data_IF_949736293214
#
_entry.id   IF_949736293214
#
_cell.length_a   1.000
_cell.length_b   1.000
_cell.length_c   1.000
_cell.angle_alpha   90.00
_cell.angle_beta   90.00
_cell.angle_gamma   90.00
#
_symmetry.space_group_name_H-M   'P 1'
#
loop_
_entity.id
_entity.type
_entity.pdbx_description
1 polymer ?
#
# COMPACT_ATOMS: atom_id res chain seq x y z
N UNK A 1 10.64 -3.85 5.70
CA UNK A 1 9.53 -2.36 5.92
C UNK A 1 9.94 -1.32 7.09
N UNK A 2 10.27 -1.67 8.24
CA UNK A 2 9.94 -0.79 9.06
C UNK A 2 11.38 0.63 8.82
N UNK A 3 12.85 -0.13 8.79
CA UNK A 3 13.64 0.43 8.15
C UNK A 3 13.36 1.82 6.94
N UNK A 4 12.83 1.36 6.36
CA UNK A 4 12.13 2.48 4.95
C UNK A 4 10.80 3.77 5.66
N UNK A 5 10.16 3.23 6.57
CA UNK A 5 9.30 4.07 6.63
C UNK A 5 9.76 5.02 7.85
N UNK A 6 11.04 4.39 8.57
CA UNK A 6 12.07 5.21 10.00
C UNK A 6 12.65 6.18 8.99
N UNK A 7 13.12 5.77 8.04
CA UNK A 7 13.76 7.16 7.11
C UNK A 7 12.67 8.22 6.61
N UNK A 8 11.74 7.25 6.10
CA UNK A 8 10.81 8.04 5.59
C UNK A 8 10.39 9.02 6.25
N UNK A 9 9.90 8.96 7.74
CA UNK A 9 9.09 9.40 8.45
C UNK A 9 10.66 10.64 8.99
N UNK A 10 12.05 10.20 9.02
CA UNK A 10 13.07 10.92 9.25
C UNK A 10 13.43 12.47 7.97
N UNK A 11 12.86 12.43 7.12
CA UNK A 11 13.15 12.86 5.78
C UNK A 11 11.94 13.37 5.38
N UNK A 12 10.45 13.72 6.21
CA UNK A 12 9.19 13.53 5.32
C UNK A 12 9.02 13.43 4.04
N UNK A 13 8.45 12.04 3.75
CA UNK A 13 8.59 11.81 2.41
C UNK A 13 7.50 10.34 3.03
N UNK A 14 6.32 9.89 1.75
CA UNK A 14 5.97 9.18 1.55
C UNK A 14 6.24 7.88 0.62
N UNK A 15 6.27 6.65 0.79
CA UNK A 15 6.65 4.92 -0.09
C UNK A 15 5.42 5.08 -0.39
N UNK A 16 5.10 4.95 -2.06
CA UNK A 16 4.39 4.19 -2.84
C UNK A 16 4.48 2.78 -2.11
N UNK A 17 3.31 2.18 -2.05
CA UNK A 17 3.35 0.40 -1.71
C UNK A 17 2.60 0.23 -2.80
N UNK A 18 3.51 -0.87 -4.32
CA UNK A 18 2.74 -0.95 -5.43
C UNK A 18 1.97 -2.60 -5.55
N UNK A 19 0.84 -2.69 -5.66
CA UNK A 19 0.11 -4.06 -5.77
C UNK A 19 0.99 -4.39 -6.99
N UNK A 20 1.56 -6.12 -7.30
CA UNK A 20 2.44 -6.27 -8.04
C UNK A 20 1.59 -7.98 -8.25
N UNK A 21 1.20 -8.08 -9.19
CA UNK A 21 0.32 -9.45 -10.24
C UNK A 21 1.24 -10.24 -11.18
N UNK A 22 2.38 -9.43 -11.97
CA UNK A 22 2.87 -10.20 -13.44
C UNK A 22 4.07 -9.47 -13.56
N UNK A 23 4.86 -10.06 -14.30
CA UNK A 23 5.98 -9.66 -14.60
C UNK A 23 6.50 -7.80 -14.69
N UNK A 24 5.35 -7.51 -15.89
CA UNK A 24 5.38 -6.56 -16.44
C UNK A 24 5.66 -5.50 -15.67
N UNK A 25 4.53 -5.39 -14.11
CA UNK A 25 4.27 -5.02 -13.41
C UNK A 25 5.71 -4.67 -12.28
N UNK A 26 6.44 -5.51 -12.42
CA UNK A 26 7.61 -5.69 -11.37
C UNK A 26 8.42 -4.84 -11.87
N UNK A 27 8.91 -5.26 -13.32
CA UNK A 27 9.49 -4.30 -14.13
C UNK A 27 8.94 -3.14 -14.61
N UNK A 28 8.30 -2.70 -14.38
CA UNK A 28 7.72 -1.30 -14.72
C UNK A 28 8.12 -0.38 -13.55
N UNK A 29 7.93 -1.09 -12.19
CA UNK A 29 8.44 -0.56 -10.99
C UNK A 29 9.26 -0.56 -10.73
N UNK A 30 9.97 -1.86 -10.89
CA UNK A 30 11.51 -1.06 -10.68
C UNK A 30 12.73 -0.30 -11.27
N UNK A 31 12.46 -0.81 -12.73
CA UNK A 31 12.90 0.04 -13.68
C UNK A 31 12.40 2.08 -13.14
N UNK A 32 11.20 2.17 -13.14
CA UNK A 32 11.30 3.62 -12.34
C UNK A 32 11.40 3.94 -11.28
N UNK A 33 11.93 2.96 -10.20
CA UNK A 33 12.55 2.96 -8.73
C UNK A 33 13.76 3.54 -8.72
N UNK A 34 15.02 2.18 -9.87
CA UNK A 34 16.00 3.02 -10.53
C UNK A 34 16.29 4.27 -11.03
N UNK A 35 15.65 4.42 -11.79
CA UNK A 35 15.59 5.68 -12.58
C UNK A 35 15.13 7.39 -11.44
N UNK A 36 14.22 6.43 -10.86
CA UNK A 36 14.15 7.62 -9.82
C UNK A 36 14.95 7.64 -8.47
N UNK A 37 16.07 7.08 -8.22
CA UNK A 37 16.67 6.66 -7.19
C UNK A 37 15.34 6.97 -5.83
N UNK A 38 14.57 5.70 -6.16
CA UNK A 38 13.88 5.79 -4.69
C UNK A 38 13.55 4.23 -4.49
N UNK A 39 13.36 4.00 -2.66
CA UNK A 39 13.15 3.07 -2.69
C UNK A 39 11.87 1.99 -2.82
N UNK A 40 11.36 0.74 -2.64
CA UNK A 40 10.85 0.12 -3.38
C UNK A 40 9.92 -0.87 -1.99
N UNK A 41 8.49 -0.61 -1.62
CA UNK A 41 7.43 -1.24 -1.55
C UNK A 41 6.64 -2.46 -2.51
N UNK A 42 7.63 -3.05 -2.59
CA UNK A 42 6.40 -4.15 -3.82
C UNK A 42 5.54 -5.28 -2.87
N UNK A 43 3.95 -4.79 -2.99
CA UNK A 43 3.11 -5.90 -2.35
C UNK A 43 1.94 -6.18 -2.81
N UNK A 44 1.54 -7.87 -2.19
CA UNK A 44 1.32 -9.12 -3.01
C UNK A 44 -0.02 -9.68 -2.14
N UNK A 45 -1.27 -8.90 -3.03
CA UNK A 45 -2.79 -9.01 -1.84
C UNK A 45 -2.66 -10.28 -2.12
N UNK A 46 -4.02 -11.23 -1.16
CA UNK A 46 -4.50 -11.97 -1.54
C UNK A 46 -4.64 -12.55 -2.67
N UNK A 47 -5.80 -11.92 -3.54
CA UNK A 47 -5.45 -12.04 -5.14
C UNK A 47 -4.45 -12.08 -6.09
N UNK A 48 -3.40 -11.28 -5.82
CA UNK A 48 -2.49 -11.77 -6.25
C UNK A 48 -1.85 -13.15 -6.44
N UNK A 49 -1.95 -12.94 -4.94
CA UNK A 49 -1.08 -14.71 -4.76
C UNK A 49 -2.11 -16.05 -5.43
N UNK A 50 -3.23 -15.61 -5.59
CA UNK A 50 -3.85 -16.17 -5.72
C UNK A 50 -4.25 -16.82 -7.33
N UNK A 51 -3.95 -15.66 -8.19
CA UNK A 51 -3.76 -15.43 -9.63
C UNK A 51 -2.51 -15.62 -10.10
N UNK A 52 -1.35 -15.31 -9.45
CA UNK A 52 -0.03 -15.66 -10.11
C UNK A 52 0.81 -16.49 -9.49
N UNK A 53 0.10 -17.16 -8.23
CA UNK A 53 0.85 -17.85 -7.29
C UNK A 53 1.94 -17.96 -6.64
N UNK A 54 1.86 -18.11 -5.38
CA UNK A 54 3.12 -17.48 -4.39
C UNK A 54 4.43 -17.75 -4.68
N UNK A 55 4.85 -18.63 -5.13
CA UNK A 55 6.52 -19.58 -5.72
C UNK A 55 6.69 -18.03 -6.78
N UNK A 56 5.62 -17.98 -8.07
CA UNK A 56 5.56 -17.35 -9.29
C UNK A 56 5.98 -15.72 -8.67
N UNK A 57 5.47 -14.84 -7.78
CA UNK A 57 5.74 -13.84 -7.23
C UNK A 57 6.84 -13.61 -6.50
N UNK A 58 7.28 -14.70 -5.69
CA UNK A 58 8.45 -14.61 -4.55
C UNK A 58 9.32 -14.36 -5.70
N UNK A 59 9.78 -15.12 -6.48
CA UNK A 59 10.75 -15.35 -7.67
C UNK A 59 10.76 -14.27 -8.42
N UNK A 60 9.61 -13.68 -9.21
CA UNK A 60 9.49 -12.44 -9.58
C UNK A 60 10.29 -11.31 -8.96
N UNK A 61 9.80 -10.99 -7.48
CA UNK A 61 10.25 -9.79 -6.61
C UNK A 61 11.93 -10.35 -6.43
N UNK A 62 11.74 -11.82 -6.01
CA UNK A 62 13.92 -11.76 -5.93
C UNK A 62 14.62 -11.45 -7.21
N UNK A 63 14.11 -12.26 -8.21
CA UNK A 63 14.83 -11.68 -9.39
C UNK A 63 15.39 -10.15 -9.91
N UNK A 64 13.79 -9.36 -9.25
CA UNK A 64 14.03 -7.80 -9.58
C UNK A 64 15.09 -7.37 -8.52
N UNK A 65 15.16 -7.81 -7.45
CA UNK A 65 16.16 -7.79 -6.62
C UNK A 65 17.75 -8.01 -6.76
N UNK A 66 17.90 -9.18 -7.41
CA UNK A 66 18.87 -9.36 -8.17
C UNK A 66 19.15 -8.35 -9.79
N UNK A 67 18.29 -8.18 -10.28
CA UNK A 67 18.65 -7.42 -11.05
C UNK A 67 18.87 -6.22 -10.95
N UNK A 68 18.54 -5.50 -9.86
CA UNK A 68 18.83 -3.97 -9.04
C UNK A 68 19.30 -3.63 -8.01
N UNK A 69 20.09 -4.35 -7.37
CA UNK A 69 21.01 -4.49 -6.12
C UNK A 69 20.93 -3.31 -5.60
N UNK A 70 21.03 -1.91 -6.43
CA UNK A 70 21.53 -1.13 -5.85
C UNK A 70 19.68 -0.16 -5.21
N UNK A 71 18.77 -0.64 -5.44
CA UNK A 71 17.00 -0.40 -5.57
C UNK A 71 17.11 -1.19 -3.82
N UNK A 72 16.82 -0.39 -2.61
CA UNK A 72 16.32 -1.43 -1.90
C UNK A 72 14.87 -1.96 -1.41
N UNK A 73 14.77 -3.17 -1.58
CA UNK A 73 12.76 -3.47 -1.88
C UNK A 73 12.62 -3.94 -0.61
N UNK A 74 11.17 -4.22 -0.23
CA UNK A 74 10.71 -4.37 0.51
C UNK A 74 9.75 -5.29 -0.61
N UNK A 75 9.80 -6.94 0.39
CA UNK A 75 8.37 -7.83 -0.32
C UNK A 75 7.29 -7.51 0.81
N UNK A 76 6.04 -7.07 0.53
CA UNK A 76 5.41 -7.28 1.35
C UNK A 76 4.38 -8.55 0.98
N UNK A 77 3.67 -8.77 2.45
CA UNK A 77 1.92 -8.99 1.88
C UNK A 77 0.80 -8.37 3.12
N UNK A 78 0.30 -8.23 1.83
CA UNK A 78 -1.07 -7.20 1.65
C UNK A 78 -2.11 -7.78 2.30
N UNK A 79 -2.83 -7.66 3.05
CA UNK A 79 -4.04 -8.22 3.78
C UNK A 79 -4.36 -9.58 4.10
N UNK A 80 -3.29 -10.07 4.84
CA UNK A 80 -3.81 -11.25 5.70
C UNK A 80 -5.26 -11.50 6.65
N UNK A 81 -5.33 -12.52 5.98
CA UNK A 81 -6.70 -13.17 6.97
C UNK A 81 -6.10 -13.91 7.78
N UNK A 82 -5.61 -14.30 8.02
CA UNK A 82 -5.09 -15.18 9.50
C UNK A 82 -3.63 -15.00 9.94
N UNK A 83 -3.36 -15.45 11.47
CA UNK A 83 -2.08 -15.41 11.27
C UNK A 83 -1.21 -16.60 10.67
N UNK A 84 -2.20 -17.60 10.45
CA UNK A 84 -1.46 -18.86 9.31
C UNK A 84 -0.89 -17.73 7.72
N UNK A 85 -1.92 -17.36 7.27
CA UNK A 85 -1.41 -16.59 6.00
C UNK A 85 -0.30 -15.86 6.13
N UNK A 86 0.04 -15.01 7.37
CA UNK A 86 1.20 -14.44 7.73
C UNK A 86 2.37 -14.56 7.81
N UNK A 87 2.15 -15.97 9.10
CA UNK A 87 3.52 -16.87 9.25
C UNK A 87 3.68 -17.72 7.39
N UNK A 88 2.71 -18.21 6.42
CA UNK A 88 3.27 -18.77 5.42
C UNK A 88 3.54 -17.83 4.31
N UNK A 89 3.38 -16.39 4.89
CA UNK A 89 3.95 -15.07 3.73
C UNK A 89 5.59 -15.25 4.39
N UNK A 90 6.04 -15.25 5.85
CA UNK A 90 7.20 -15.10 6.62
C UNK A 90 8.11 -16.31 6.13
N UNK A 91 7.39 -17.35 5.80
CA UNK A 91 8.18 -18.65 5.26
C UNK A 91 8.37 -18.91 3.88
N UNK A 92 7.71 -17.50 3.18
CA UNK A 92 7.99 -17.67 1.69
C UNK A 92 9.22 -16.45 1.63
N UNK A 93 9.72 -16.12 2.96
CA UNK A 93 11.12 -14.89 2.40
C UNK A 93 10.28 -13.90 2.25
N UNK A 94 8.69 -13.04 2.96
CA UNK A 94 8.14 -11.62 2.54
C UNK A 94 9.00 -11.34 4.28
N UNK A 95 9.40 -9.88 3.85
CA UNK A 95 10.40 -9.06 5.19
C UNK A 95 9.38 -8.39 6.00
N UNK A 96 7.77 -8.16 5.38
CA UNK A 96 6.90 -7.52 5.84
C UNK A 96 5.82 -8.20 5.60
N UNK A 97 4.94 -8.35 6.53
CA UNK A 97 3.14 -8.70 6.55
C UNK A 97 2.29 -7.77 7.40
N UNK A 98 0.72 -7.85 6.47
CA UNK A 98 -0.46 -7.23 7.03
C UNK A 98 -0.94 -7.84 7.63
N UNK A 99 -1.37 -8.22 9.03
CA UNK A 99 -2.68 -9.02 9.43
C UNK A 99 -3.82 -8.15 9.51
N UNK A 100 -4.51 -8.34 9.02
CA UNK A 100 -5.66 -7.51 8.50
C UNK A 100 -6.72 -8.19 9.64
N UNK A 101 -6.88 -7.89 11.15
CA UNK A 101 -7.57 -8.51 12.26
C UNK A 101 -9.02 -7.24 12.14
N UNK A 102 -9.05 -6.60 10.93
CA UNK A 102 -10.66 -5.85 11.43
C UNK A 102 -11.53 -6.79 10.65
N UNK A 103 -10.98 -7.65 10.31
CA UNK A 103 -12.37 -8.74 9.68
C UNK A 103 -11.90 -9.93 10.13
N UNK A 104 -12.85 -11.16 10.41
CA UNK A 104 -13.07 -12.48 10.40
C UNK A 104 -11.88 -13.19 9.15
N UNK A 105 -11.40 -14.39 9.37
CA UNK A 105 -10.64 -14.78 8.46
C UNK A 105 -11.65 -15.69 7.47
N UNK A 106 -13.01 -15.00 7.21
CA UNK A 106 -14.07 -14.95 5.87
C UNK A 106 -13.52 -13.76 5.04
N UNK A 107 -12.91 -12.62 5.89
CA UNK A 107 -12.71 -12.05 5.03
C UNK A 107 -13.69 -10.86 4.57
N UNK A 108 -14.78 -10.83 4.96
CA UNK A 108 -16.08 -10.09 5.24
C UNK A 108 -16.91 -9.74 6.68
N UNK A 109 -16.42 -10.55 7.22
CA UNK A 109 -17.30 -9.98 8.87
C UNK A 109 -17.03 -9.19 9.66
N UNK A 110 -16.99 -8.46 9.53
CA UNK A 110 -16.16 -7.08 10.71
C UNK A 110 -16.25 -7.95 12.38
N UNK A 111 -14.82 -7.65 12.94
CA UNK A 111 -14.26 -8.45 13.81
C UNK A 111 -14.01 -7.85 14.81
N UNK A 112 -14.43 -8.44 16.14
CA UNK A 112 -14.34 -7.21 17.13
C UNK A 112 -12.94 -6.98 17.48
N UNK A 113 -13.13 -5.37 18.00
CA UNK A 113 -11.84 -5.25 18.56
C UNK A 113 -10.53 -6.18 19.62
N UNK A 114 -11.21 -6.90 20.37
CA UNK A 114 -10.40 -7.51 21.24
C UNK A 114 -9.70 -8.86 19.84
N UNK A 115 -10.56 -9.53 18.83
CA UNK A 115 -10.01 -10.86 18.27
C UNK A 115 -9.04 -9.94 17.01
N UNK A 116 -8.99 -8.40 16.75
CA UNK A 116 -8.10 -7.80 15.81
C UNK A 116 -7.01 -7.67 16.45
N UNK A 117 -7.12 -6.82 17.81
CA UNK A 117 -6.25 -7.13 18.96
C UNK A 117 -5.02 -8.62 19.31
N UNK A 118 -5.91 -9.47 19.09
CA UNK A 118 -5.26 -10.61 19.86
C UNK A 118 -4.90 -11.81 18.64
N UNK A 119 -5.24 -11.43 17.33
CA UNK A 119 -4.58 -12.35 16.59
C UNK A 119 -3.37 -10.95 15.75
N UNK A 120 -3.75 -9.57 15.88
CA UNK A 120 -2.57 -8.80 15.63
C UNK A 120 -1.48 -9.05 16.52
N UNK A 121 -1.98 -9.18 17.39
CA UNK A 121 -0.39 -9.33 18.50
C UNK A 121 0.39 -10.39 18.27
N UNK A 122 -0.35 -11.77 17.65
CA UNK A 122 0.70 -13.16 17.65
C UNK A 122 1.07 -13.17 16.71
N UNK A 123 0.62 -12.15 15.29
CA UNK A 123 1.72 -11.89 14.35
C UNK A 123 2.92 -11.42 14.38
N UNK A 124 2.92 -10.27 15.22
CA UNK A 124 3.66 -9.22 15.85
C UNK A 124 5.11 -10.26 16.64
N UNK A 125 4.23 -11.27 17.00
CA UNK A 125 5.46 -11.97 18.20
C UNK A 125 6.19 -12.74 17.44
N UNK A 126 5.53 -13.61 16.27
CA UNK A 126 6.28 -14.40 15.59
C UNK A 126 7.19 -13.93 14.68
N UNK A 127 6.73 -12.90 13.92
CA UNK A 127 7.32 -11.69 12.80
C UNK A 127 8.73 -11.03 13.67
N UNK A 128 8.43 -10.45 14.74
CA UNK A 128 9.62 -9.51 15.05
C UNK A 128 10.60 -10.47 15.65
N UNK A 129 10.44 -11.79 15.97
CA UNK A 129 11.26 -12.86 16.57
C UNK A 129 12.24 -13.23 15.46
N UNK A 130 11.88 -13.06 14.09
CA UNK A 130 12.58 -12.80 13.29
C UNK A 130 13.39 -11.71 12.57
N UNK A 131 12.71 -10.49 12.44
CA UNK A 131 13.24 -9.44 11.97
C UNK A 131 12.12 -9.19 11.05
N UNK A 132 10.64 -9.65 10.89
CA UNK A 132 9.98 -9.17 9.49
C UNK A 132 9.18 -8.09 10.49
N UNK A 133 8.93 -7.39 9.82
CA UNK A 133 7.97 -6.01 10.23
C UNK A 133 6.35 -6.30 9.68
N UNK A 134 5.56 -5.67 10.81
CA UNK A 134 4.11 -5.85 10.82
C UNK A 134 3.26 -4.69 10.56
N UNK A 135 1.93 -4.49 9.67
CA UNK A 135 1.54 -3.96 9.84
C UNK A 135 -0.19 -4.19 10.46
N UNK A 136 -0.44 -3.41 11.03
CA UNK A 136 -2.00 -3.85 11.54
C UNK A 136 -2.92 -2.76 11.03
N UNK A 137 -4.50 -2.90 10.87
CA UNK A 137 -5.65 -2.44 10.55
C UNK A 137 -6.36 -2.12 11.40
N UNK A 138 -6.81 -0.86 11.56
CA UNK A 138 -8.35 -0.36 12.96
C UNK A 138 -8.87 0.40 11.62
N UNK A 139 -10.33 -0.14 12.04
CA UNK A 139 -11.55 0.58 11.22
C UNK A 139 -11.68 -0.60 10.06
N UNK A 140 -12.69 0.11 9.29
CA UNK A 140 -13.04 -0.70 8.42
C UNK A 140 -12.71 -0.12 7.13
N UNK A 141 -12.32 -0.13 5.92
CA UNK A 141 -12.30 0.67 4.84
C UNK A 141 -13.48 0.56 3.96
N UNK A 142 -14.12 2.07 3.44
CA UNK A 142 -15.18 2.32 2.79
C UNK A 142 -14.88 3.35 2.71
N UNK A 143 -16.34 4.35 1.74
CA UNK A 143 -16.39 5.40 0.88
C UNK A 143 -17.28 5.94 2.16
N UNK A 144 -16.52 6.91 2.74
CA UNK A 144 -17.85 8.12 3.16
C UNK A 144 -19.26 8.60 2.18
N UNK A 145 -18.44 8.66 1.49
CA UNK A 145 -19.50 9.13 0.21
C UNK A 145 -20.92 8.82 0.09
N UNK A 146 -20.54 7.42 -0.14
CA UNK A 146 -21.57 5.90 -0.07
C UNK A 146 -22.14 5.23 1.12
N UNK A 147 -21.39 5.78 2.08
CA UNK A 147 -21.79 5.18 4.02
C UNK A 147 -21.39 3.81 3.60
N UNK A 148 -20.62 3.27 2.63
CA UNK A 148 -20.47 1.39 2.14
C UNK A 148 -19.42 1.09 2.10
N UNK A 149 -19.46 -0.02 2.99
CA UNK A 149 -18.07 -0.99 2.93
C UNK A 149 -17.49 -1.28 1.96
N UNK A 150 -15.98 -1.65 1.70
CA UNK A 150 -15.34 -1.76 0.67
C UNK A 150 -14.90 -3.28 0.12
N UNK A 151 -14.53 -3.48 -0.78
CA UNK A 151 -14.17 -5.00 -1.62
C UNK A 151 -13.70 -4.70 -2.36
N UNK A 152 -12.04 -5.56 -2.30
CA UNK A 152 -11.09 -5.83 -3.31
C UNK A 152 -10.89 -7.04 -2.88
N UNK A 153 -10.57 -7.78 -4.26
CA UNK A 153 -10.04 -9.24 -4.06
C UNK A 153 -10.67 -10.53 -3.53
N UNK A 154 -12.18 -9.68 -2.97
CA UNK A 154 -13.22 -11.06 -2.38
C UNK A 154 -12.97 -10.64 -0.67
N UNK A 155 -12.14 -9.80 0.00
CA UNK A 155 -12.24 -9.21 0.96
C UNK A 155 -12.54 -7.64 1.04
N UNK A 156 -13.30 -7.69 2.25
CA UNK A 156 -13.77 -6.41 2.80
C UNK A 156 -15.09 -6.68 3.14
N UNK A 157 -16.05 -5.56 4.24
CA UNK A 157 -17.59 -5.65 5.05
C UNK A 157 -18.22 -5.18 4.06
N UNK A 158 -19.26 -6.07 3.63
CA UNK A 158 -19.77 -5.82 2.83
C UNK A 158 -21.16 -4.95 3.41
N UNK A 159 -21.88 -3.85 2.89
CA UNK A 159 -23.32 -3.16 3.26
C UNK A 159 -22.82 -1.51 3.67
N UNK A 160 -24.10 -1.25 4.38
CA UNK A 160 -23.98 0.22 5.06
C UNK A 160 -22.99 0.15 6.47
N UNK A 161 -22.61 1.27 6.39
CA UNK A 161 -21.15 1.17 7.59
C UNK A 161 -21.67 2.90 8.70
N UNK A 162 -21.71 2.94 9.57
CA UNK A 162 -21.43 3.76 10.63
C UNK A 162 -20.56 5.00 10.21
N UNK A 163 -20.53 6.27 10.18
CA UNK A 163 -18.89 6.91 10.08
C UNK A 163 -17.92 6.62 11.17
N UNK A 164 -18.31 5.95 12.03
CA UNK A 164 -17.40 5.85 13.27
C UNK A 164 -16.71 4.76 12.95
N UNK A 165 -17.18 3.57 11.65
CA UNK A 165 -17.11 2.50 11.43
C UNK A 165 -16.16 2.50 10.54
N UNK A 166 -16.08 3.59 9.54
CA UNK A 166 -15.17 4.42 8.09
C UNK A 166 -14.31 5.13 9.21
N UNK A 167 -13.99 5.36 10.02
CA UNK A 167 -12.91 6.13 10.51
C UNK A 167 -12.35 5.94 12.04
N UNK A 168 -10.92 5.39 11.70
CA UNK A 168 -10.19 5.33 12.89
C UNK A 168 -9.95 5.92 13.96
N UNK A 169 -10.60 5.31 15.00
CA UNK A 169 -10.90 5.96 16.46
C UNK A 169 -9.20 6.60 17.00
N UNK A 170 -8.86 7.70 17.47
CA UNK A 170 -7.44 7.97 17.83
C UNK A 170 -7.30 7.09 19.15
N UNK A 171 -8.03 7.19 20.41
CA UNK A 171 -8.27 6.89 21.38
C UNK A 171 -7.69 4.95 21.22
N UNK A 172 -8.55 4.86 20.14
CA UNK A 172 -8.27 3.11 20.10
C UNK A 172 -7.15 2.86 19.16
N UNK A 173 -6.82 3.53 18.66
CA UNK A 173 -5.25 3.55 17.50
C UNK A 173 -4.09 3.42 18.84
N UNK A 174 -4.14 4.27 19.75
CA UNK A 174 -3.22 4.64 20.72
C UNK A 174 -2.71 3.20 21.97
N UNK A 175 -4.13 3.03 22.15
CA UNK A 175 -4.41 1.64 22.69
C UNK A 175 -4.10 0.40 21.99
N UNK A 176 -4.29 0.42 21.06
CA UNK A 176 -3.65 -1.28 19.82
C UNK A 176 -2.73 -1.19 19.47
N UNK A 177 -2.16 0.19 19.27
CA UNK A 177 -0.21 0.12 19.02
C UNK A 177 0.12 0.05 20.28
N UNK A 178 0.12 0.38 21.74
CA UNK A 178 0.24 0.35 22.80
C UNK A 178 0.79 -1.10 23.11
N UNK A 179 -0.55 -2.19 23.10
CA UNK A 179 -1.33 -3.60 23.14
C UNK A 179 -0.04 -4.37 22.16
N UNK A 180 -0.39 -4.39 20.46
CA UNK A 180 0.03 -4.90 19.76
C UNK A 180 1.79 -4.93 19.47
N UNK A 181 2.08 -3.63 19.48
CA UNK A 181 3.46 -3.43 18.96
C UNK A 181 3.62 -3.35 17.55
N UNK A 182 2.52 -3.03 16.60
CA UNK A 182 2.43 -2.84 15.47
C UNK A 182 3.75 -1.81 14.94
N UNK A 183 4.31 -2.00 13.24
CA UNK A 183 5.25 -0.99 13.10
C UNK A 183 4.54 0.01 12.43
N UNK A 184 3.68 -0.40 11.95
CA UNK A 184 2.59 0.30 10.95
C UNK A 184 1.21 0.27 11.67
N UNK A 185 0.26 1.09 10.95
CA UNK A 185 -1.26 1.13 10.86
C UNK A 185 -1.92 1.55 10.14
N UNK A 186 -2.18 0.72 9.40
CA UNK A 186 -3.45 0.98 8.10
C UNK A 186 -4.66 1.68 9.09
N UNK A 187 -5.31 3.02 8.40
CA UNK A 187 -6.09 3.70 9.19
C UNK A 187 -7.22 3.90 8.17
N UNK A 188 -8.63 3.57 8.53
CA UNK A 188 -9.70 4.25 7.92
C UNK A 188 -10.10 5.55 7.75
N UNK A 189 -9.47 6.63 7.10
CA UNK A 189 -9.93 7.91 6.26
C UNK A 189 -10.85 7.97 5.60
N UNK A 190 -11.47 7.22 5.38
CA UNK A 190 -12.91 7.51 4.22
C UNK A 190 -12.66 7.44 2.58
N UNK A 191 -11.38 6.74 2.56
CA UNK A 191 -11.07 5.68 1.24
C UNK A 191 -11.40 4.45 0.97
N UNK A 192 -11.71 4.24 -0.14
CA UNK A 192 -11.89 2.61 -0.78
C UNK A 192 -10.88 2.36 -1.20
N UNK A 193 -10.70 1.14 -1.81
CA UNK A 193 -10.01 0.14 -2.84
C UNK A 193 -10.79 0.36 -4.35
N UNK A 194 -10.01 -0.32 -5.20
CA UNK A 194 -10.32 -0.54 -6.70
C UNK A 194 -10.46 1.45 -7.21
N UNK A 195 -11.29 1.45 -8.34
CA UNK A 195 -11.34 2.66 -9.73
C UNK A 195 -12.69 3.04 -8.83
N UNK A 196 -13.64 2.60 -8.51
CA UNK A 196 -15.04 3.38 -8.27
C UNK A 196 -15.03 4.19 -7.16
N UNK A 197 -14.14 5.27 -6.51
CA UNK A 197 -14.14 5.28 -5.78
C UNK A 197 -14.79 6.64 -4.89
N UNK A 198 -15.11 7.66 -5.84
CA UNK A 198 -15.94 8.69 -5.62
C UNK A 198 -17.13 8.78 -6.80
N UNK A 199 -18.41 9.63 -6.70
CA UNK A 199 -19.27 9.50 -7.98
C UNK A 199 -19.23 10.86 -8.48
N UNK A 200 -18.25 11.95 -7.34
CA UNK A 200 -17.87 13.37 -7.96
C UNK A 200 -16.50 13.76 -7.75
N UNK A 201 -15.87 14.58 -9.05
CA UNK A 201 -14.96 15.58 -8.39
C UNK A 201 -14.55 16.11 -7.20
N UNK A 202 -13.68 15.03 -6.33
CA UNK A 202 -13.29 15.89 -4.83
C UNK A 202 -12.45 17.23 -5.16
N UNK A 203 -13.26 18.06 -4.01
CA UNK A 203 -13.38 19.92 -3.81
C UNK A 203 -11.80 20.06 -2.67
N UNK A 204 -11.22 18.89 -2.53
CA UNK A 204 -10.06 19.10 -1.60
C UNK A 204 -10.66 18.78 0.17
N UNK A 205 -11.57 17.90 0.42
CA UNK A 205 -12.23 17.81 1.51
C UNK A 205 -12.34 15.94 1.80
N UNK A 206 -11.76 15.29 1.03
CA UNK A 206 -11.68 13.67 0.82
C UNK A 206 -11.12 12.74 1.87
N UNK A 207 -10.13 13.04 2.19
CA UNK A 207 -9.58 12.93 3.58
C UNK A 207 -9.61 13.53 4.73
N UNK A 208 -9.72 12.85 5.96
CA UNK A 208 -10.10 13.13 7.31
C UNK A 208 -8.60 13.66 7.87
N UNK A 209 -8.09 14.23 7.50
CA UNK A 209 -7.12 15.18 7.38
C UNK A 209 -6.54 15.43 9.42
N UNK A 210 -7.51 15.67 9.80
CA UNK A 210 -7.67 16.20 11.21
C UNK A 210 -8.01 14.86 11.94
N UNK A 211 -8.38 13.66 11.35
CA UNK A 211 -8.24 12.65 11.79
C UNK A 211 -6.88 12.12 11.89
N UNK A 212 -6.16 11.76 10.72
CA UNK A 212 -5.07 11.42 10.32
C UNK A 212 -4.31 12.41 11.82
N UNK A 213 -3.99 14.04 11.62
CA UNK A 213 -3.44 14.70 12.72
C UNK A 213 -3.65 14.05 14.38
N UNK A 214 -4.82 13.53 14.61
CA UNK A 214 -5.23 13.26 15.65
C UNK A 214 -4.53 11.78 16.46
N UNK A 215 -4.86 11.18 15.71
CA UNK A 215 -3.73 9.66 15.24
C UNK A 215 -2.45 10.02 15.38
N UNK A 216 -1.63 10.38 14.48
CA UNK A 216 -0.28 10.59 14.65
C UNK A 216 0.24 11.42 15.77
N UNK A 217 -0.56 12.20 16.38
CA UNK A 217 -0.39 13.23 17.81
C UNK A 217 -0.06 12.09 19.07
N UNK A 218 -1.06 10.92 18.62
CA UNK A 218 -0.87 9.98 20.00
C UNK A 218 -0.22 8.71 19.47
N UNK A 219 0.32 8.23 18.16
CA UNK A 219 1.35 7.46 18.12
C UNK A 219 2.57 8.18 17.01
N UNK A 220 3.23 8.67 17.27
CA UNK A 220 4.23 9.55 16.61
C UNK A 220 5.42 8.71 16.20
N UNK A 221 5.86 7.43 16.75
CA UNK A 221 6.97 6.19 16.97
C UNK A 221 5.98 5.18 15.53
N UNK A 222 4.79 5.31 15.53
CA UNK A 222 3.93 4.08 14.60
C UNK A 222 3.89 4.74 13.40
N UNK A 223 4.39 4.20 12.33
CA UNK A 223 3.80 5.20 10.58
C UNK A 223 2.95 4.66 10.46
N UNK A 224 1.70 5.54 9.40
CA UNK A 224 0.58 5.32 9.57
C UNK A 224 0.68 4.84 7.62
N UNK A 225 -0.26 3.91 7.22
CA UNK A 225 -0.59 3.33 6.10
C UNK A 225 -2.16 3.98 5.36
N UNK A 226 -2.20 4.31 4.63
CA UNK A 226 -2.79 4.76 3.50
C UNK A 226 -3.49 3.57 2.79
N UNK A 227 -4.45 2.56 2.83
CA UNK A 227 -5.62 1.83 1.93
C UNK A 227 -6.46 2.95 0.67
N UNK A 228 -6.44 2.00 -0.34
CA UNK A 228 -7.62 2.46 -1.43
C UNK A 228 -6.77 4.09 -2.15
N UNK A 229 -5.61 4.57 -2.11
CA UNK A 229 -5.40 5.53 -2.15
C UNK A 229 -4.99 6.04 -3.59
N UNK A 230 -5.51 5.17 -4.59
CA UNK A 230 -5.21 5.23 -6.24
C UNK A 230 -5.69 6.55 -6.83
N UNK A 231 -5.04 7.79 -7.57
CA UNK A 231 -5.60 8.90 -7.34
C UNK A 231 -6.45 8.71 -8.88
N UNK A 232 -6.70 7.43 -9.13
CA UNK A 232 -7.54 7.04 -10.91
C UNK A 232 -7.89 8.42 -11.73
N UNK A 233 -6.32 8.61 -12.81
CA UNK A 233 -6.03 9.86 -13.63
C UNK A 233 -7.04 9.52 -14.42
N UNK A 234 -7.47 10.82 -14.70
CA UNK A 234 -8.52 10.75 -15.28
C UNK A 234 -8.24 10.87 -17.31
N UNK A 235 -7.24 11.48 -17.60
CA UNK A 235 -7.38 10.75 -19.16
C UNK A 235 -6.36 9.49 -19.19
N UNK A 236 -6.57 8.74 -18.33
CA UNK A 236 -6.20 7.40 -18.62
C UNK A 236 -7.95 6.93 -18.70
N UNK A 237 -8.61 7.01 -18.09
CA UNK A 237 -10.43 6.54 -17.96
C UNK A 237 -10.93 7.30 -19.48
N UNK A 238 -10.20 8.68 -19.52
CA UNK A 238 -10.90 9.05 -21.11
C UNK A 238 -9.86 7.98 -22.38
N UNK A 239 -8.68 7.64 -22.28
CA UNK A 239 -8.27 6.63 -23.26
C UNK A 239 -8.85 5.40 -23.40
N UNK A 240 -8.91 4.46 -22.13
CA UNK A 240 -9.92 3.93 -22.33
C UNK A 240 -11.22 3.73 -23.06
N UNK A 241 -12.03 4.86 -22.68
CA UNK A 241 -13.06 4.74 -23.24
C UNK A 241 -13.60 4.65 -24.79
N UNK A 242 -12.38 6.30 -24.81
CA UNK A 242 -11.94 5.93 -26.27
C UNK A 242 -11.27 5.05 -27.15
N UNK A 243 -10.84 4.03 -26.68
CA UNK A 243 -10.23 2.15 -27.06
C UNK A 243 -11.28 1.88 -26.86
N UNK A 244 -12.69 2.03 -26.85
CA UNK A 244 -14.37 0.71 -26.45
C UNK A 244 -13.93 0.28 -25.15
N UNK A 245 -13.14 0.85 -23.98
CA UNK A 245 -13.39 1.03 -22.73
C UNK A 245 -14.68 0.96 -22.10
N UNK A 246 -15.61 0.55 -21.16
CA UNK A 246 -17.05 0.93 -20.91
C UNK A 246 -16.71 1.18 -19.79
N UNK A 247 -15.77 1.99 -19.02
CA UNK A 247 -15.44 2.40 -17.56
C UNK A 247 -16.35 3.62 -17.34
N UNK A 248 -16.80 3.77 -15.91
CA UNK A 248 -17.77 4.86 -15.56
C UNK A 248 -17.63 6.22 -15.31
N UNK A 249 -17.94 6.87 -15.08
CA UNK A 249 -17.57 8.09 -14.13
C UNK A 249 -17.01 8.40 -12.69
N UNK A 250 -15.73 8.12 -12.19
CA UNK A 250 -15.33 7.83 -11.18
C UNK A 250 -14.07 8.97 -10.78
N UNK A 251 -13.76 9.18 -9.70
CA UNK A 251 -12.57 9.86 -9.09
C UNK A 251 -11.92 9.18 -8.01
N UNK A 252 -10.37 9.61 -8.07
CA UNK A 252 -9.48 8.73 -6.70
C UNK A 252 -9.37 9.87 -5.85
N UNK A 253 -8.18 9.52 -4.83
CA UNK A 253 -8.13 10.63 -3.68
C UNK A 253 -6.81 11.47 -5.10
N UNK A 254 -7.41 12.84 -4.90
CA UNK A 254 -6.20 13.73 -5.29
C UNK A 254 -4.95 13.94 -4.44
N UNK A 255 -4.00 13.56 -5.74
CA UNK A 255 -2.24 13.75 -5.18
C UNK A 255 -1.84 14.73 -3.60
N UNK A 256 -2.85 16.21 -4.01
CA UNK A 256 -2.24 17.01 -3.34
C UNK A 256 -2.50 16.51 -2.08
N UNK A 257 -3.95 16.38 -1.44
CA UNK A 257 -4.45 15.37 -0.11
C UNK A 257 -3.54 14.31 0.02
N UNK A 258 -2.79 13.77 -0.56
CA UNK A 258 -2.01 12.33 -0.24
C UNK A 258 -0.69 13.03 0.30
N UNK A 259 -0.02 14.14 -0.30
CA UNK A 259 1.03 14.67 0.48
C UNK A 259 0.88 15.89 0.98
N UNK A 260 -0.64 16.31 1.66
CA UNK A 260 -0.93 16.69 3.02
C UNK A 260 -0.99 15.17 4.09
N UNK A 261 -1.40 14.27 3.77
CA UNK A 261 -1.38 12.96 4.78
C UNK A 261 -0.05 12.78 4.50
N UNK A 262 0.86 12.72 4.37
CA UNK A 262 2.34 12.82 4.34
C UNK A 262 3.30 13.49 5.31
N UNK A 263 2.41 14.35 5.29
CA UNK A 263 3.29 15.71 6.32
C UNK A 263 2.94 15.37 7.39
N UNK A 264 2.16 14.73 7.73
CA UNK A 264 0.66 14.61 9.13
C UNK A 264 1.08 12.93 9.21
N UNK A 265 2.25 12.23 9.07
CA UNK A 265 2.66 11.10 9.78
C UNK A 265 2.66 9.85 8.50
N UNK A 266 1.82 9.84 7.80
CA UNK A 266 1.39 8.95 6.48
C UNK A 266 2.80 8.47 5.80
N UNK A 267 3.41 7.42 6.15
CA UNK A 267 4.28 6.65 5.21
C UNK A 267 4.53 5.93 4.26
N UNK A 268 3.49 4.91 4.24
CA UNK A 268 3.25 3.95 2.84
C UNK A 268 1.56 4.73 2.56
N UNK A 269 1.70 4.42 1.10
CA UNK A 269 0.58 4.79 0.26
C UNK A 269 0.32 3.59 -0.63
N UNK A 270 -0.44 2.90 -0.88
CA UNK A 270 -1.55 1.45 -1.41
C UNK A 270 -1.36 2.54 -2.58
N UNK A 271 -1.37 2.00 -3.49
CA UNK A 271 -1.06 1.95 -5.10
C UNK A 271 -1.72 1.08 -5.78
N UNK A 272 -2.33 0.47 -6.70
CA UNK A 272 -2.69 -0.51 -7.50
C UNK A 272 -3.45 -0.04 -8.57
N UNK A 273 -4.86 0.99 -8.58
CA UNK A 273 -5.28 0.69 -9.73
C UNK A 273 -4.72 1.52 -10.89
N UNK A 274 -3.65 2.93 -10.21
CA UNK A 274 -3.82 3.54 -11.27
C UNK A 274 -2.37 2.29 -12.06
N UNK A 275 -2.03 1.86 -11.52
CA UNK A 275 -0.95 0.92 -12.68
C UNK A 275 -1.96 0.12 -13.85
N UNK A 276 -2.90 -0.62 -12.92
CA UNK A 276 -3.76 -1.57 -13.74
C UNK A 276 -5.07 -0.69 -14.85
N UNK A 277 -4.90 1.05 -14.85
CA UNK A 277 -5.38 1.28 -15.82
C UNK A 277 -4.44 2.02 -17.08
N UNK A 278 -3.27 2.58 -16.50
CA UNK A 278 -1.77 2.67 -17.46
C UNK A 278 -1.97 1.54 -18.18
N UNK A 279 -2.01 0.65 -17.62
CA UNK A 279 -1.47 -1.04 -18.37
C UNK A 279 -2.86 -1.11 -19.25
N UNK A 280 -4.10 -0.99 -18.96
CA UNK A 280 -5.03 -0.93 -19.64
C UNK A 280 -5.42 -0.48 -20.75
N UNK A 281 -5.21 0.86 -20.31
CA UNK A 281 -5.37 2.00 -21.25
C UNK A 281 -4.44 1.74 -22.69
N UNK A 282 -3.10 1.60 -22.28
CA UNK A 282 -1.77 1.35 -23.38
C UNK A 282 -2.27 -0.01 -24.24
N UNK A 283 -2.77 -1.07 -23.55
CA UNK A 283 -2.98 -2.49 -24.30
C UNK A 283 -4.33 -1.74 -25.12
N UNK A 284 -5.51 -1.17 -24.48
CA UNK A 284 -6.79 -1.16 -25.79
C UNK A 284 -6.39 0.14 -26.99
N UNK A 285 -5.32 1.17 -26.50
CA UNK A 285 -4.81 1.75 -27.43
C UNK A 285 -4.03 1.02 -28.79
N UNK A 286 -2.94 0.02 -28.10
CA UNK A 286 -2.39 -0.58 -28.76
C UNK A 286 -2.88 -1.97 -29.93
N UNK A 287 -4.13 -2.21 -29.33
CA UNK A 287 -4.60 -3.43 -30.18
C UNK A 287 -5.93 -2.43 -31.62
N UNK A 288 -6.46 -1.53 -30.89
CA UNK A 288 -6.85 -0.70 -31.59
C UNK A 288 -6.26 -0.28 -33.21
N UNK A 289 -5.02 0.76 -32.96
CA UNK A 289 -4.27 1.11 -33.81
C UNK A 289 -3.74 -0.11 -34.96
N UNK A 290 -3.58 -1.07 -34.03
CA UNK A 290 -2.23 -2.70 -34.60
C UNK A 290 -3.19 -3.99 -34.80
N UNK A 291 -5.02 -3.82 -35.71
CA UNK A 291 -5.38 -4.65 -35.05
C UNK A 291 -4.98 -6.42 -35.75
N UNK A 292 -3.44 -6.30 -36.68
CA UNK A 292 -3.38 -7.44 -37.20
C UNK A 292 -2.37 -7.98 -36.41
N UNK A 293 -1.98 -7.56 -35.21
CA UNK A 293 -0.56 -8.07 -34.20
C UNK A 293 -1.45 -8.98 -32.99
N UNK A 294 -0.80 -9.77 -32.67
CA UNK A 294 -1.27 -10.66 -32.08
C UNK A 294 0.03 -11.45 -30.80
N UNK A 295 1.15 -11.23 -30.65
CA UNK A 295 2.16 -11.76 -30.11
C UNK A 295 1.75 -10.40 -29.00
N UNK A 296 1.52 -11.11 -27.53
CA UNK A 296 1.72 -10.64 -26.32
C UNK A 296 3.01 -9.50 -26.01
N UNK A 297 3.93 -9.71 -26.22
CA UNK A 297 4.90 -8.94 -26.26
C UNK A 297 5.42 -7.52 -27.00
N UNK A 298 4.12 -7.48 -28.47
CA UNK A 298 4.10 -6.06 -28.68
C UNK A 298 3.50 -5.02 -27.66
N UNK A 299 2.38 -6.16 -27.37
CA UNK A 299 0.87 -5.30 -26.80
C UNK A 299 1.73 -4.80 -24.86
N UNK A 300 1.95 -5.82 -24.43
CA UNK A 300 2.66 -5.46 -23.26
C UNK A 300 3.54 -4.83 -22.97
N UNK A 301 4.74 -4.65 -23.54
CA UNK A 301 5.58 -3.58 -24.07
C UNK A 301 5.31 -2.25 -23.62
N UNK A 302 3.88 -1.35 -24.44
CA UNK A 302 3.75 -0.52 -24.35
C UNK A 302 3.02 -0.20 -22.61
N UNK A 303 2.61 -1.71 -22.38
CA UNK A 303 1.57 -1.61 -20.82
C UNK A 303 2.65 -1.59 -20.01
N UNK A 304 3.52 -1.84 -20.13
CA UNK A 304 5.32 -1.75 -18.94
C UNK A 304 5.38 -0.01 -18.95
N UNK A 305 5.63 0.15 -20.18
CA UNK A 305 6.28 1.37 -20.36
C UNK A 305 4.71 3.18 -19.82
N UNK A 306 4.05 2.22 -19.62
CA UNK A 306 2.94 2.77 -19.37
C UNK A 306 2.85 3.28 -17.63
N UNK A 307 2.57 1.76 -17.34
CA UNK A 307 3.14 1.55 -16.14
C UNK A 307 4.37 2.16 -15.12
N UNK A 308 5.30 2.14 -16.01
CA UNK A 308 6.83 2.90 -15.36
C UNK A 308 6.47 4.35 -15.61
N UNK A 309 5.61 4.66 -16.34
CA UNK A 309 5.36 5.96 -16.02
C UNK A 309 4.25 6.71 -14.92
N UNK A 310 3.64 6.21 -14.55
CA UNK A 310 2.88 5.76 -13.47
C UNK A 310 3.93 5.98 -11.82
N UNK A 311 4.25 4.52 -12.26
CA UNK A 311 5.33 4.74 -10.88
C UNK A 311 6.18 6.28 -10.72
N UNK A 312 7.01 6.07 -11.77
CA UNK A 312 7.85 7.74 -11.39
C UNK A 312 6.98 8.91 -10.87
N UNK A 313 5.95 9.35 -11.63
CA UNK A 313 4.92 10.07 -11.06
C UNK A 313 4.71 10.24 -9.92
N UNK A 314 4.86 8.80 -9.16
CA UNK A 314 4.15 9.04 -7.61
C UNK A 314 5.74 8.68 -7.08
N UNK A 315 6.68 8.11 -7.23
CA UNK A 315 7.74 8.28 -6.69
C UNK A 315 8.21 10.07 -6.41
N UNK A 316 8.28 10.88 -7.70
CA UNK A 316 8.69 12.11 -7.52
C UNK A 316 7.28 13.16 -6.56
N UNK A 317 5.68 12.56 -6.48
CA UNK A 317 4.87 13.67 -5.98
C UNK A 317 4.97 13.32 -4.47
N UNK A 318 5.24 12.22 -3.93
CA UNK A 318 5.42 11.63 -2.87
C UNK A 318 6.71 11.67 -2.10
N UNK A 319 7.63 12.37 -2.48
CA UNK A 319 9.17 13.24 -2.66
C UNK A 319 10.06 11.81 -2.35
N UNK A 320 9.57 10.67 -2.92
CA UNK A 320 10.40 9.35 -2.44
C UNK A 320 11.56 9.30 -3.64
N UNK A 321 11.55 10.14 -4.81
CA UNK A 321 12.69 10.25 -5.58
C UNK A 321 14.29 10.23 -4.69
N UNK A 322 14.90 10.21 -5.12
CA UNK A 322 16.41 10.47 -4.61
C UNK A 322 16.80 10.41 -3.12
N UNK A 323 16.10 8.94 -2.77
CA UNK A 323 16.02 8.33 -1.47
C UNK A 323 16.80 6.86 -1.57
N UNK A 324 16.70 6.48 -2.52
CA UNK A 324 17.39 4.82 -2.34
C UNK A 324 18.62 4.90 -1.92
N UNK A 325 19.73 5.66 -2.62
CA UNK A 325 21.06 5.48 -2.50
C UNK A 325 21.23 6.20 -1.11
N UNK A 326 20.14 6.70 0.23
CA UNK A 326 20.51 7.35 1.02
C UNK A 326 20.40 6.02 1.86
N UNK A 327 20.19 4.86 1.71
CA UNK A 327 19.36 3.90 2.40
C UNK A 327 20.43 2.60 2.11
N UNK A 328 21.30 2.33 3.61
CA UNK A 328 21.86 0.37 3.44
C UNK A 328 20.52 0.08 4.19
N UNK A 329 20.29 -1.14 3.22
CA UNK A 329 20.15 -2.28 3.84
C UNK A 329 19.65 -2.85 5.27
N UNK A 330 19.05 -2.67 6.11
CA UNK A 330 19.61 -3.69 7.49
C UNK A 330 19.00 -5.40 7.56
N UNK A 331 20.15 -5.92 7.67
CA UNK A 331 20.45 -7.28 7.65
C UNK A 331 18.82 -7.89 8.74
N UNK A 332 17.45 -8.60 8.38
CA UNK A 332 17.06 -8.94 9.81
C UNK A 332 17.26 -9.76 10.79
N UNK A 333 18.45 -9.87 11.01
CA UNK A 333 19.19 -10.33 12.32
C UNK A 333 19.53 -9.18 13.07
N UNK A 334 19.64 -7.91 12.37
CA UNK A 334 19.90 -6.90 12.97
C UNK A 334 18.50 -6.20 13.53
N UNK A 335 17.29 -6.24 13.26
CA UNK A 335 16.09 -6.02 12.92
C UNK A 335 15.74 -6.73 14.42
N UNK A 336 16.01 -7.89 14.92
CA UNK A 336 15.65 -8.54 15.33
C UNK A 336 16.34 -7.92 17.06
N UNK A 337 17.15 -7.92 17.00
CA UNK A 337 18.47 -6.90 18.17
C UNK A 337 17.52 -5.58 18.58
N UNK A 338 17.33 -4.89 17.19
CA UNK A 338 15.99 -3.51 17.60
C UNK A 338 14.60 -3.88 18.10
N UNK A 339 14.05 -5.39 17.52
CA UNK A 339 13.09 -4.97 18.39
C UNK A 339 13.28 -5.71 19.37
N UNK A 340 13.95 -6.80 20.14
CA UNK A 340 14.40 -7.21 21.17
C UNK A 340 14.52 -5.84 22.24
N UNK A 341 15.01 -5.25 21.79
CA UNK A 341 15.59 -3.70 22.35
C UNK A 341 14.93 -2.96 22.85
N UNK A 342 13.81 -2.93 22.19
CA UNK A 342 12.77 -1.80 22.18
C UNK A 342 13.47 -0.24 21.51
N UNK A 343 14.48 -0.18 20.58
CA UNK A 343 14.96 0.75 19.71
C UNK A 343 14.60 0.92 18.43
N UNK A 344 13.09 1.38 18.47
CA UNK A 344 12.32 1.84 17.15
C UNK A 344 11.96 3.31 16.89
N UNK A 345 12.50 3.67 17.81
CA UNK A 345 11.85 5.55 17.78
C UNK A 345 12.81 6.30 16.67
N UNK A 346 11.95 6.44 15.18
CA UNK A 346 12.60 7.27 14.51
C UNK A 346 13.44 8.78 14.78
N UNK A 347 14.23 8.96 14.28
CA UNK A 347 14.51 10.46 14.25
C UNK A 347 14.09 11.76 13.59
N UNK A 348 13.03 12.01 14.20
CA UNK A 348 12.20 12.82 13.50
C UNK A 348 13.12 14.10 13.97
N UNK A 349 13.45 15.23 13.01
CA UNK A 349 13.65 16.27 13.46
C UNK A 349 12.39 17.47 14.11
N UNK A 350 12.41 17.91 15.16
CA UNK A 350 11.41 18.71 15.74
C UNK A 350 11.06 19.77 14.92
N UNK A 351 11.19 19.88 13.58
CA UNK A 351 11.06 21.65 13.08
C UNK A 351 9.63 21.31 12.23
N UNK A 352 8.98 20.38 12.35
CA UNK A 352 7.69 20.15 11.75
C UNK A 352 6.24 20.27 12.74
N UNK A 353 6.47 20.78 13.95
CA UNK A 353 5.78 20.93 14.69
C UNK A 353 5.15 22.42 15.18
N UNK A 354 5.21 23.14 14.46
CA UNK A 354 4.49 24.95 14.25
C UNK A 354 3.61 24.84 12.91
#
# INVERSE_FOLDING_TARGET
MRQLLDHAAEHDYGIPAFNVNNLEQVQAIMSAASQADAPVIMQASAGARKYAGEAFLRHLIEAAVETFPHVPVVMHQDHGQSPAVCLQAMRLGFSSVMMDGSLLEDGKTIASYDYNLSTTKAVVDMAHAIGVTVEGELGCLGSLETMKGDKEDGHGAEGSMTREQLLTDPEQAADFVRQTQVDALAIAIGTSHGAYKFSRKPTGDILAIDRIKAIHRRIPNTHLVMHGSSSVPQDLLDEIRQFGGAMKETYGVPVEEIQEAIHHGVRKINIDTDIRLAMTAAIRRFMAEHPDKFDPREYLKPATAAAKAICLQRYEQFGCAGKASMIKPLALSVMIERYKKGELTPLVHATLAS
#
